data_IF_387628720661
#
_entry.id   IF_387628720661
#
_cell.length_a   1.000
_cell.length_b   1.000
_cell.length_c   1.000
_cell.angle_alpha   90.00
_cell.angle_beta   90.00
_cell.angle_gamma   90.00
#
_symmetry.space_group_name_H-M   'P 1'
#
loop_
_entity.id
_entity.type
_entity.pdbx_description
1 polymer ?
#
# COMPACT_ATOMS: atom_id res chain seq x y z
N UNK A 1 14.60 2.86 -14.83
CA UNK A 1 13.81 1.85 -13.99
C UNK A 1 13.34 0.34 -15.31
N UNK A 2 13.99 -0.63 -15.26
CA UNK A 2 13.56 -1.79 -16.39
C UNK A 2 11.83 -1.65 -16.08
N UNK A 3 11.85 -2.44 -17.44
CA UNK A 3 10.19 -2.79 -17.74
C UNK A 3 9.88 -3.99 -16.51
N UNK A 4 10.81 -4.72 -16.44
CA UNK A 4 10.19 -5.83 -15.96
C UNK A 4 10.29 -5.55 -14.02
N UNK A 5 10.74 -4.35 -13.76
CA UNK A 5 10.71 -4.07 -12.60
C UNK A 5 9.17 -3.00 -11.94
N UNK A 6 9.00 -2.41 -13.47
CA UNK A 6 7.87 -1.85 -13.08
C UNK A 6 6.16 -2.92 -13.38
N UNK A 7 6.88 -3.58 -14.13
CA UNK A 7 5.61 -5.08 -14.36
C UNK A 7 5.75 -5.44 -12.79
N UNK A 8 6.86 -5.65 -12.06
CA UNK A 8 6.07 -6.26 -10.91
C UNK A 8 5.79 -5.64 -9.67
N UNK A 9 6.58 -3.91 -9.77
CA UNK A 9 5.79 -3.42 -9.01
C UNK A 9 3.71 -3.28 -9.37
N UNK A 10 3.95 -2.83 -10.31
CA UNK A 10 2.26 -2.76 -10.86
C UNK A 10 1.44 -3.98 -10.56
N UNK A 11 1.99 -5.05 -10.56
CA UNK A 11 1.64 -6.71 -10.27
C UNK A 11 1.36 -6.75 -8.51
N UNK A 12 2.23 -6.20 -7.80
CA UNK A 12 2.17 -6.12 -6.32
C UNK A 12 1.59 -5.40 -5.55
N UNK A 13 1.43 -3.81 -6.61
CA UNK A 13 0.46 -3.20 -6.12
C UNK A 13 -1.50 -3.19 -6.35
N UNK A 14 -1.35 -3.97 -7.76
CA UNK A 14 -2.72 -4.71 -7.86
C UNK A 14 -3.25 -5.40 -7.34
N UNK A 15 -2.26 -6.20 -5.98
CA UNK A 15 -3.21 -6.87 -4.98
C UNK A 15 -4.35 -6.18 -3.93
N UNK A 16 -3.61 -4.64 -3.87
CA UNK A 16 -3.74 -3.88 -3.02
C UNK A 16 -5.39 -3.45 -3.36
N UNK A 17 -5.65 -3.44 -4.88
CA UNK A 17 -7.08 -2.85 -5.33
C UNK A 17 -8.01 -4.14 -5.27
N UNK A 18 -7.79 -5.56 -5.10
CA UNK A 18 -8.51 -6.68 -5.13
C UNK A 18 -9.07 -6.71 -3.60
N UNK A 19 -7.82 -6.10 -2.78
CA UNK A 19 -8.04 -6.58 -1.04
C UNK A 19 -9.57 -5.30 -0.82
N UNK A 20 -9.38 -3.98 -1.15
CA UNK A 20 -10.08 -3.20 -0.95
C UNK A 20 -10.65 -2.41 -2.57
N UNK A 21 -11.81 -2.34 -2.53
CA UNK A 21 -12.11 -2.10 -4.02
C UNK A 21 -12.54 -0.83 -3.83
N UNK A 22 -12.43 0.30 -1.97
CA UNK A 22 -13.06 1.82 -2.36
C UNK A 22 -11.66 1.97 -2.64
N UNK A 23 -10.43 1.90 -3.39
CA UNK A 23 -9.39 2.55 -3.77
C UNK A 23 -9.25 3.57 -4.90
N UNK A 24 -8.88 4.93 -4.65
CA UNK A 24 -9.07 5.59 -5.99
C UNK A 24 -7.37 5.66 -6.76
N UNK A 25 -6.89 5.65 -6.12
CA UNK A 25 -5.54 6.02 -6.82
C UNK A 25 -4.88 5.28 -5.81
N UNK A 26 -3.46 4.88 -6.23
CA UNK A 26 -2.34 4.30 -5.82
C UNK A 26 -1.26 5.22 -6.40
N UNK A 27 0.23 5.75 -5.47
CA UNK A 27 1.10 6.37 -6.25
C UNK A 27 1.80 5.37 -5.38
N UNK A 28 3.33 5.42 -5.80
CA UNK A 28 4.19 4.39 -5.75
C UNK A 28 5.58 5.64 -5.81
N UNK A 29 6.56 5.86 -4.81
CA UNK A 29 7.25 6.27 -4.97
C UNK A 29 8.57 6.13 -4.92
N UNK A 30 9.86 6.40 -5.76
CA UNK A 30 10.95 5.41 -5.20
C UNK A 30 12.43 6.68 -4.95
N UNK A 31 12.60 6.45 -3.95
CA UNK A 31 13.69 7.32 -4.04
C UNK A 31 15.47 6.30 -3.88
N UNK A 32 16.15 6.38 -4.89
CA UNK A 32 17.47 6.10 -5.11
C UNK A 32 18.71 6.85 -4.79
N UNK A 33 18.19 7.47 -3.96
CA UNK A 33 19.42 8.25 -3.66
C UNK A 33 20.75 7.51 -3.07
N UNK A 34 19.93 6.80 -2.27
CA UNK A 34 21.39 6.06 -1.48
C UNK A 34 20.51 4.36 -1.99
N UNK A 35 21.59 3.97 -3.29
CA UNK A 35 21.32 2.98 -4.01
C UNK A 35 21.69 1.30 -2.99
N UNK A 36 22.29 1.88 -2.03
CA UNK A 36 22.79 0.31 -1.29
C UNK A 36 21.03 0.06 -0.27
N UNK A 37 20.67 0.94 -0.09
CA UNK A 37 19.41 0.91 0.79
C UNK A 37 18.15 1.78 0.44
N UNK A 38 17.59 1.78 -1.24
CA UNK A 38 16.51 2.00 -2.09
C UNK A 38 15.41 2.22 -0.97
N UNK A 39 14.50 3.83 -0.79
CA UNK A 39 13.22 3.87 -0.13
C UNK A 39 12.27 3.81 -0.95
N UNK A 40 11.37 2.98 -0.67
CA UNK A 40 9.77 3.07 -1.48
C UNK A 40 8.84 3.65 -0.82
N UNK A 41 7.93 4.46 -1.05
CA UNK A 41 6.32 5.36 -0.21
C UNK A 41 5.37 4.66 -1.44
N UNK A 42 4.27 4.18 -0.32
CA UNK A 42 3.67 3.90 -1.00
C UNK A 42 2.34 4.84 -0.77
N UNK A 43 1.65 5.49 -1.64
CA UNK A 43 0.65 6.38 -0.90
C UNK A 43 -1.08 5.82 -1.82
N UNK A 44 -1.93 5.17 -1.06
CA UNK A 44 -3.29 4.99 -1.09
C UNK A 44 -4.29 5.95 -0.79
N UNK A 45 -5.41 6.09 -2.26
CA UNK A 45 -6.16 7.22 -1.86
C UNK A 45 -7.14 6.52 -1.89
N UNK A 46 -8.17 6.30 -1.21
CA UNK A 46 -9.85 5.98 -1.11
C UNK A 46 -10.72 7.02 -0.52
N UNK A 47 -11.85 6.19 -1.23
CA UNK A 47 -13.28 7.25 -0.84
C UNK A 47 -13.67 7.49 0.93
N UNK A 48 -13.73 8.54 1.22
CA UNK A 48 -14.27 8.78 2.18
C UNK A 48 -13.19 8.73 3.60
N UNK A 49 -11.97 9.20 3.18
CA UNK A 49 -10.42 8.18 3.86
C UNK A 49 -9.89 9.49 3.62
N UNK A 50 -8.98 9.74 4.67
CA UNK A 50 -7.28 10.17 4.05
C UNK A 50 -6.54 9.28 3.47
N UNK A 51 -5.65 9.56 2.83
CA UNK A 51 -4.76 9.10 2.41
C UNK A 51 -3.81 8.38 3.01
N UNK A 52 -3.77 6.76 2.77
CA UNK A 52 -3.15 6.26 3.52
C UNK A 52 -1.62 5.86 3.00
N UNK A 53 -0.31 6.17 4.02
CA UNK A 53 0.47 6.07 3.00
C UNK A 53 2.03 5.09 4.19
N UNK A 54 2.64 4.38 3.49
CA UNK A 54 3.45 3.42 4.09
C UNK A 54 5.30 3.34 3.07
N UNK A 55 5.81 3.52 4.14
CA UNK A 55 7.21 3.70 3.79
C UNK A 55 8.16 2.75 4.12
N UNK A 56 9.14 2.16 3.20
CA UNK A 56 10.18 1.55 3.89
C UNK A 56 11.25 1.44 3.44
N UNK A 57 12.53 1.18 3.75
CA UNK A 57 13.74 0.70 3.18
C UNK A 57 13.89 -0.67 3.44
N UNK A 58 15.05 -1.24 2.43
CA UNK A 58 15.43 -2.26 2.36
C UNK A 58 16.89 -2.62 1.64
N UNK A 59 17.77 -3.94 1.23
CA UNK A 59 18.72 -3.99 0.68
C UNK A 59 18.48 -3.86 -0.94
N UNK A 60 17.27 -3.84 -1.28
CA UNK A 60 17.49 -3.92 -2.63
C UNK A 60 15.52 -3.60 -2.55
N UNK A 61 15.96 -2.82 -3.90
CA UNK A 61 14.22 -2.38 -4.23
C UNK A 61 13.23 -2.95 -3.73
N UNK A 62 12.92 -4.49 -4.80
CA UNK A 62 12.09 -5.51 -4.13
C UNK A 62 11.78 -5.62 -3.42
N UNK A 63 12.89 -5.85 -2.51
CA UNK A 63 12.57 -6.30 -1.26
C UNK A 63 11.74 -5.25 -0.73
N UNK A 64 12.38 -3.58 -0.87
CA UNK A 64 11.80 -2.22 0.15
C UNK A 64 10.14 -2.34 -0.84
N UNK A 65 10.01 -2.53 -2.08
CA UNK A 65 8.57 -2.90 -2.23
C UNK A 65 7.34 -3.96 -1.63
N UNK A 66 8.14 -5.29 -1.65
CA UNK A 66 7.21 -6.16 -0.83
C UNK A 66 7.36 -5.78 0.24
N UNK A 67 7.79 -5.49 1.15
CA UNK A 67 7.62 -4.42 2.82
C UNK A 67 6.79 -3.47 3.01
N UNK A 68 6.68 -2.36 1.62
CA UNK A 68 5.80 -1.73 1.87
C UNK A 68 4.26 -1.88 1.22
N UNK A 69 4.30 -2.94 0.35
CA UNK A 69 2.97 -3.56 -0.11
C UNK A 69 2.42 -4.00 1.50
N UNK A 70 3.06 -5.26 1.89
CA UNK A 70 2.78 -5.76 2.96
C UNK A 70 2.15 -4.16 4.08
N UNK A 71 3.24 -3.74 4.39
CA UNK A 71 2.58 -2.71 5.51
C UNK A 71 1.47 -1.87 4.71
N UNK A 72 0.79 -1.73 3.74
CA UNK A 72 0.04 -1.22 3.39
C UNK A 72 -1.41 -2.02 3.48
N UNK A 73 -1.16 -3.31 2.87
CA UNK A 73 -2.37 -4.20 3.25
C UNK A 73 -2.82 -4.24 4.64
N UNK A 74 -2.09 -4.61 5.15
CA UNK A 74 -1.97 -4.13 6.87
C UNK A 74 -3.41 -3.10 7.19
N UNK A 75 -2.25 -2.27 6.59
CA UNK A 75 -3.19 -1.14 6.91
C UNK A 75 -4.31 -1.09 6.61
N UNK A 76 -4.93 -1.13 5.25
CA UNK A 76 -5.79 -1.28 4.49
C UNK A 76 -7.19 -2.72 4.99
N UNK A 77 -6.28 -3.83 5.53
CA UNK A 77 -7.31 -4.49 6.25
C UNK A 77 -8.20 -3.92 7.95
N UNK A 78 -7.56 -2.91 8.40
CA UNK A 78 -7.32 -2.64 9.59
C UNK A 78 -8.62 -1.47 9.24
N UNK A 79 -8.24 -0.78 8.19
CA UNK A 79 -9.23 0.11 7.81
C UNK A 79 -10.30 -0.64 7.55
N UNK A 80 -10.63 -1.83 6.79
CA UNK A 80 -11.78 -2.46 6.05
C UNK A 80 -12.73 -3.18 7.38
N UNK A 81 -11.95 -3.62 8.08
CA UNK A 81 -12.31 -4.06 9.65
C UNK A 81 -13.20 -3.06 10.54
N UNK A 82 -12.53 -1.88 10.30
CA UNK A 82 -13.47 -0.79 11.07
C UNK A 82 -14.75 -0.09 10.37
N UNK A 83 -14.41 -0.10 9.02
CA UNK A 83 -15.35 0.25 8.24
C UNK A 83 -16.76 -0.77 8.69
N UNK A 84 -16.79 -2.13 8.37
CA UNK A 84 -17.71 -3.12 8.30
C UNK A 84 -18.28 -3.02 9.94
N UNK A 85 -17.48 -2.95 10.88
CA UNK A 85 -17.71 -2.69 12.09
C UNK A 85 -18.61 -1.25 12.32
N UNK A 86 -18.49 -0.44 11.47
CA UNK A 86 -19.14 0.56 11.91
C UNK A 86 -20.93 0.35 11.02
N UNK A 87 -20.78 -0.71 9.59
CA UNK A 87 -21.61 -0.91 9.24
C UNK A 87 -22.50 -2.20 9.69
N UNK A 88 -21.92 -2.53 10.50
CA UNK A 88 -22.75 -3.64 11.45
C UNK A 88 -23.58 -2.97 12.55
N UNK A 89 -23.72 -1.22 12.61
CA UNK A 89 -24.32 -0.52 13.44
C UNK A 89 -23.82 -0.40 15.39
N UNK A 90 -23.81 -0.05 16.05
CA UNK A 90 -23.26 -0.14 17.01
C UNK A 90 -23.72 -1.35 17.77
N UNK A 91 -22.68 -2.23 17.77
CA UNK A 91 -22.73 -3.52 18.95
C UNK A 91 -23.60 -3.31 19.95
N UNK A 92 -24.22 -4.18 20.57
CA UNK A 92 -24.99 -3.75 21.67
C UNK A 92 -24.03 -3.46 23.01
N UNK A 93 -23.78 -2.82 23.75
CA UNK A 93 -22.75 -2.51 24.46
C UNK A 93 -23.15 -3.18 26.13
#
# INVERSE_FOLDING_TARGET
MSEQTQAAITTKVERLTRLFDRITAIEVTIDLEHRETPTCDLRVSAKHKHDLVATDRADNLMAAIDNVVEKMEQQLRKYKQKVQDRHRGPAPR
#
